data_IF_864755228945
#
_entry.id   IF_864755228945
#
_cell.length_a   1.000
_cell.length_b   1.000
_cell.length_c   1.000
_cell.angle_alpha   90.00
_cell.angle_beta   90.00
_cell.angle_gamma   90.00
#
_symmetry.space_group_name_H-M   'P 1'
#
loop_
_entity.id
_entity.type
_entity.pdbx_description
1 polymer ?
#
# COMPACT_ATOMS: atom_id res chain seq x y z
N UNK A 1 4.97 -3.76 14.20
CA UNK A 1 4.10 -2.77 15.01
C UNK A 1 2.56 -3.22 14.04
N UNK A 2 1.81 -3.12 14.59
CA UNK A 2 0.61 -4.04 14.01
C UNK A 2 -0.60 -3.34 15.16
N UNK A 3 -2.19 -3.17 14.47
CA UNK A 3 -3.36 -3.65 15.35
C UNK A 3 -3.36 -5.07 15.44
N UNK A 4 -4.28 -5.02 16.36
CA UNK A 4 -3.93 -6.06 17.36
C UNK A 4 -5.66 -7.44 16.58
N UNK A 5 -6.31 -6.82 15.52
CA UNK A 5 -6.95 -7.39 14.55
C UNK A 5 -6.72 -8.90 13.84
N UNK A 6 -7.66 -8.96 13.00
CA UNK A 6 -7.03 -10.43 12.26
C UNK A 6 -6.27 -9.60 11.19
N UNK A 7 -6.22 -8.84 10.55
CA UNK A 7 -5.50 -8.21 9.18
C UNK A 7 -3.99 -7.98 9.84
N UNK A 8 -3.75 -7.30 11.24
CA UNK A 8 -2.56 -6.92 11.53
C UNK A 8 -2.05 -8.06 12.28
N UNK A 9 -2.62 -8.78 13.08
CA UNK A 9 -1.80 -9.95 13.61
C UNK A 9 -1.57 -11.03 12.46
N UNK A 10 -2.08 -10.97 11.20
CA UNK A 10 -2.00 -11.83 9.96
C UNK A 10 -0.92 -11.41 9.59
N UNK A 11 -1.11 -10.33 9.23
CA UNK A 11 0.60 -9.71 8.53
C UNK A 11 1.77 -9.55 9.70
N UNK A 12 1.80 -9.42 10.98
CA UNK A 12 2.66 -9.89 11.89
C UNK A 12 3.15 -11.05 11.54
N UNK A 13 2.37 -12.53 11.92
CA UNK A 13 2.83 -13.58 11.79
C UNK A 13 3.57 -14.06 10.64
N UNK A 14 3.05 -13.84 9.52
CA UNK A 14 3.73 -13.66 8.38
C UNK A 14 4.93 -13.24 8.16
N UNK A 15 5.15 -11.82 8.69
CA UNK A 15 6.60 -11.35 8.46
C UNK A 15 7.46 -11.84 9.25
N UNK A 16 7.18 -12.41 10.75
CA UNK A 16 8.22 -12.91 11.41
C UNK A 16 8.56 -14.19 10.89
N UNK A 17 7.72 -15.27 10.37
CA UNK A 17 8.15 -16.19 9.73
C UNK A 17 8.88 -16.02 8.03
N UNK A 18 8.78 -14.85 7.55
CA UNK A 18 9.17 -14.49 6.27
C UNK A 18 10.85 -13.47 6.60
N UNK A 19 10.45 -12.67 7.57
CA UNK A 19 11.76 -11.76 7.71
C UNK A 19 13.10 -12.23 7.93
N UNK A 20 12.85 -13.35 8.82
CA UNK A 20 13.90 -14.11 9.19
C UNK A 20 14.61 -15.13 8.10
N UNK A 21 13.98 -15.19 7.10
CA UNK A 21 14.60 -16.33 5.83
C UNK A 21 15.29 -15.52 4.69
N UNK A 22 15.31 -13.98 5.28
CA UNK A 22 15.75 -12.91 4.33
C UNK A 22 16.93 -11.95 5.04
N UNK A 23 17.09 -12.66 6.16
CA UNK A 23 18.70 -12.22 6.64
C UNK A 23 17.92 -11.19 7.53
N UNK A 24 16.89 -11.19 8.04
CA UNK A 24 16.28 -9.94 9.10
C UNK A 24 16.36 -10.41 10.82
N UNK A 25 16.98 -9.82 11.07
CA UNK A 25 16.46 -9.69 12.98
C UNK A 25 15.20 -9.18 12.96
N UNK A 26 14.23 -10.10 13.20
CA UNK A 26 12.86 -9.46 14.21
C UNK A 26 12.67 -8.74 16.02
N UNK A 27 13.46 -7.81 15.86
CA UNK A 27 13.47 -7.40 17.50
C UNK A 27 12.21 -8.10 18.11
N UNK A 28 11.19 -7.55 17.88
CA UNK A 28 10.16 -7.45 18.37
C UNK A 28 8.66 -7.49 17.27
N UNK A 29 7.70 -7.53 17.98
CA UNK A 29 5.96 -7.68 17.59
C UNK A 29 5.15 -6.79 18.62
N UNK A 30 4.62 -5.79 18.17
CA UNK A 30 4.38 -4.75 19.21
C UNK A 30 3.07 -4.67 18.67
N UNK A 31 1.87 -4.77 19.22
CA UNK A 31 0.53 -4.67 18.96
C UNK A 31 -0.09 -3.52 19.63
N UNK A 32 -1.25 -2.97 18.75
CA UNK A 32 -2.18 -1.75 19.41
C UNK A 32 -3.30 -1.74 18.90
N UNK A 33 -4.59 -1.26 19.92
CA UNK A 33 -5.73 -1.59 20.11
C UNK A 33 -6.23 -0.34 18.02
N UNK A 34 -7.17 -1.05 17.80
CA UNK A 34 -8.09 -0.23 16.79
C UNK A 34 -9.51 -0.16 17.22
N UNK A 35 -9.93 1.55 17.24
CA UNK A 35 -8.82 2.61 17.39
C UNK A 35 -8.31 3.28 18.26
N UNK A 36 -7.12 3.30 18.53
CA UNK A 36 -5.88 4.11 19.43
C UNK A 36 -6.44 5.31 19.38
N UNK A 37 -5.93 5.75 20.32
CA UNK A 37 -6.15 7.83 20.67
C UNK A 37 -4.23 7.87 20.88
N UNK A 38 -3.74 6.89 21.63
CA UNK A 38 -2.29 7.24 21.65
C UNK A 38 -1.32 6.35 21.27
N UNK A 39 -0.37 7.08 20.96
CA UNK A 39 0.68 5.56 20.16
C UNK A 39 2.30 6.17 21.45
N UNK A 40 2.11 6.43 21.88
CA UNK A 40 3.07 6.87 22.92
C UNK A 40 4.13 5.85 23.75
N UNK A 41 3.35 4.88 23.54
CA UNK A 41 3.93 3.57 24.81
C UNK A 41 4.48 2.81 23.59
N UNK A 42 3.94 2.66 22.49
CA UNK A 42 4.34 1.86 21.47
C UNK A 42 5.64 2.96 20.63
N UNK A 43 5.56 4.44 20.75
CA UNK A 43 6.81 4.78 20.29
C UNK A 43 8.09 4.85 21.18
N UNK A 44 7.72 4.51 22.54
CA UNK A 44 8.77 4.82 23.27
C UNK A 44 9.41 3.01 23.30
N UNK A 45 8.51 2.16 23.00
CA UNK A 45 9.06 0.91 22.94
C UNK A 45 9.75 0.87 21.81
N UNK A 46 9.53 1.37 21.01
CA UNK A 46 10.37 1.48 19.43
C UNK A 46 11.56 1.96 19.46
N UNK A 47 11.74 3.19 20.35
CA UNK A 47 12.87 3.82 21.29
C UNK A 47 13.75 2.71 21.78
N UNK A 48 13.34 2.77 22.32
CA UNK A 48 14.19 1.41 23.29
C UNK A 48 14.77 0.59 22.55
N UNK A 49 14.18 -0.29 21.72
CA UNK A 49 14.74 -1.35 20.95
C UNK A 49 15.57 -0.93 19.73
N UNK A 50 15.73 0.49 19.41
CA UNK A 50 16.62 1.14 18.22
C UNK A 50 16.69 0.17 17.22
N UNK A 51 15.26 -0.10 16.44
CA UNK A 51 15.32 -0.59 15.32
C UNK A 51 16.00 0.27 13.97
N UNK A 52 16.86 -0.74 13.00
CA UNK A 52 16.75 0.12 11.72
C UNK A 52 15.66 0.19 10.97
N UNK A 53 14.98 -0.71 11.05
CA UNK A 53 13.27 -0.32 10.51
C UNK A 53 12.21 -0.75 11.37
N UNK A 54 11.45 0.11 11.13
CA UNK A 54 10.32 -0.06 11.70
C UNK A 54 9.24 -0.67 10.35
N UNK A 55 8.36 -1.52 10.74
CA UNK A 55 7.43 -1.91 9.96
C UNK A 55 5.78 -2.25 10.49
N UNK A 56 5.03 -0.70 10.08
CA UNK A 56 3.22 -0.59 10.40
C UNK A 56 2.65 -1.98 9.94
N UNK A 57 1.92 -2.52 10.33
CA UNK A 57 0.62 -3.24 9.77
C UNK A 57 -0.55 -2.52 10.53
N UNK A 58 -0.69 -1.16 10.16
CA UNK A 58 -1.90 -0.58 11.28
C UNK A 58 -3.09 0.52 9.75
N UNK A 59 -4.30 0.53 10.35
CA UNK A 59 -4.95 1.74 9.82
C UNK A 59 -4.65 3.08 9.77
N UNK A 60 -5.30 4.07 8.63
CA UNK A 60 -4.71 5.14 8.24
C UNK A 60 -4.68 6.15 9.69
N UNK A 61 -5.51 5.83 10.64
CA UNK A 61 -5.92 6.71 11.71
C UNK A 61 -4.50 6.14 12.53
N UNK A 62 -4.50 5.47 13.12
CA UNK A 62 -3.25 4.58 14.26
C UNK A 62 -1.76 5.04 13.75
N UNK A 63 -1.42 4.75 12.13
CA UNK A 63 -0.71 4.97 11.64
C UNK A 63 0.26 6.56 11.38
N UNK A 64 -1.00 7.06 11.10
CA UNK A 64 -0.66 8.52 11.25
C UNK A 64 -0.41 9.07 12.46
N UNK A 65 -1.14 8.66 13.23
CA UNK A 65 -0.83 9.18 14.98
C UNK A 65 0.71 8.40 14.97
N UNK A 66 1.08 7.09 15.02
CA UNK A 66 2.03 6.58 15.06
C UNK A 66 3.63 7.49 14.66
N UNK A 67 3.01 7.85 13.70
CA UNK A 67 4.10 8.41 12.68
C UNK A 67 4.56 9.92 13.02
N UNK A 68 3.57 10.73 13.45
CA UNK A 68 3.41 12.02 14.54
C UNK A 68 4.04 11.98 15.11
N UNK A 69 3.73 10.63 16.16
CA UNK A 69 4.60 10.52 17.84
C UNK A 69 5.88 10.44 17.66
N UNK A 70 6.52 9.32 16.45
CA UNK A 70 7.87 9.00 16.82
C UNK A 70 8.61 10.38 16.03
N UNK A 71 8.06 11.53 15.11
CA UNK A 71 8.58 12.63 15.07
C UNK A 71 8.53 13.39 16.00
N UNK A 72 7.79 13.91 16.93
CA UNK A 72 7.58 14.52 18.06
C UNK A 72 8.65 14.05 18.74
N UNK A 73 8.69 12.86 19.28
CA UNK A 73 9.57 12.51 20.00
C UNK A 73 11.05 11.99 19.36
N UNK A 74 11.37 12.51 18.21
CA UNK A 74 12.48 12.91 17.76
C UNK A 74 13.62 10.84 17.43
N UNK A 75 12.02 10.11 16.83
CA UNK A 75 12.65 8.78 17.10
C UNK A 75 12.28 8.58 15.41
N UNK A 76 13.80 8.02 15.15
CA UNK A 76 14.18 8.52 13.88
C UNK A 76 14.99 6.81 13.33
N UNK A 77 14.07 5.69 12.78
CA UNK A 77 14.83 4.60 12.23
C UNK A 77 15.53 4.84 10.62
N UNK A 78 16.45 4.33 10.59
CA UNK A 78 16.44 4.29 9.30
C UNK A 78 15.74 4.21 7.73
N UNK A 79 14.68 3.65 7.75
CA UNK A 79 12.93 3.49 7.38
C UNK A 79 12.06 3.38 7.91
N UNK A 80 10.81 3.88 7.64
CA UNK A 80 9.78 2.88 7.68
C UNK A 80 8.98 2.73 7.05
N UNK A 81 8.83 1.39 6.91
CA UNK A 81 8.00 0.42 5.70
C UNK A 81 6.29 0.40 5.74
N UNK A 82 5.71 0.59 5.73
CA UNK A 82 4.26 0.18 5.69
C UNK A 82 4.03 -0.72 4.96
N UNK A 83 3.23 -1.84 5.56
CA UNK A 83 2.01 -2.89 4.62
C UNK A 83 1.07 -2.54 4.34
N UNK A 84 0.64 -2.60 3.45
CA UNK A 84 -1.25 -2.54 2.89
C UNK A 84 -2.04 -1.66 4.16
N UNK A 85 -1.23 -0.27 4.53
CA UNK A 85 -1.86 0.08 5.55
C UNK A 85 -2.71 1.36 4.80
N UNK A 86 -2.69 1.80 3.56
CA UNK A 86 -3.44 2.69 2.92
C UNK A 86 -3.14 4.22 3.02
N UNK A 87 -2.06 4.41 4.12
CA UNK A 87 -1.84 5.72 4.85
C UNK A 87 -0.59 6.21 4.40
N UNK A 88 0.45 5.55 4.01
CA UNK A 88 1.22 5.68 3.66
C UNK A 88 1.80 6.18 2.15
N UNK A 89 0.40 5.21 1.43
CA UNK A 89 -0.12 5.51 -0.08
C UNK A 89 -1.19 6.51 -0.02
N UNK A 90 -1.52 7.37 0.65
CA UNK A 90 -2.64 8.25 0.18
C UNK A 90 -1.72 9.87 0.68
N UNK A 91 -2.03 10.70 -0.60
CA UNK A 91 -1.74 12.10 -0.62
C UNK A 91 -2.53 13.20 0.45
N UNK A 92 -3.32 12.41 1.35
CA UNK A 92 -3.58 13.20 2.38
C UNK A 92 -2.49 13.57 3.30
N UNK A 93 -1.55 11.64 3.52
CA UNK A 93 -0.91 12.34 5.10
C UNK A 93 0.16 12.95 4.47
N UNK A 94 0.20 12.67 3.28
CA UNK A 94 1.54 13.24 2.79
C UNK A 94 1.52 14.96 3.18
N UNK A 95 -0.07 15.85 2.95
CA UNK A 95 -0.19 16.58 2.97
C UNK A 95 -0.39 17.30 3.91
N UNK A 96 -0.87 16.58 5.17
CA UNK A 96 -1.39 17.02 6.71
C UNK A 96 -0.13 16.31 7.35
N UNK A 97 0.63 15.68 7.04
CA UNK A 97 1.94 15.67 8.26
C UNK A 97 3.68 15.58 7.43
N UNK A 98 3.41 16.20 6.17
CA UNK A 98 5.48 16.47 5.33
C UNK A 98 5.77 15.69 5.97
N UNK A 99 6.53 16.39 6.82
CA UNK A 99 7.92 15.77 7.81
C UNK A 99 7.71 14.39 8.76
N UNK A 100 6.47 13.77 8.53
CA UNK A 100 6.26 12.34 9.09
C UNK A 100 6.28 11.39 8.23
N UNK A 101 5.66 12.02 6.85
CA UNK A 101 5.62 11.27 5.53
C UNK A 101 7.18 11.29 4.50
N UNK A 102 7.71 12.04 4.67
CA UNK A 102 8.82 11.78 3.85
C UNK A 102 9.77 10.41 4.66
N UNK A 103 10.46 10.02 3.16
CA UNK A 103 10.87 9.42 3.13
C UNK A 103 10.07 7.49 3.44
N UNK A 104 8.99 7.78 4.40
CA UNK A 104 7.95 6.61 4.12
C UNK A 104 7.36 5.88 2.97
N UNK A 105 7.81 4.35 3.40
CA UNK A 105 7.83 3.43 1.69
C UNK A 105 6.43 2.57 2.11
N UNK A 106 5.85 2.16 1.62
CA UNK A 106 4.27 1.12 1.26
C UNK A 106 4.80 0.17 0.41
N UNK A 107 3.91 -1.27 0.93
CA UNK A 107 3.89 -2.21 -0.12
C UNK A 107 2.26 -2.16 -0.18
N UNK A 108 1.95 -1.59 -1.44
CA UNK A 108 0.59 -1.43 -1.77
C UNK A 108 0.05 -1.35 -3.20
N UNK A 109 -1.03 -1.50 -3.20
CA UNK A 109 -1.88 -1.06 -4.68
C UNK A 109 -1.45 0.53 -5.28
N UNK A 110 -0.84 0.48 -6.41
CA UNK A 110 -0.88 1.73 -7.23
C UNK A 110 -1.49 1.98 -8.51
N UNK A 111 -1.13 2.62 -8.91
CA UNK A 111 -1.18 2.90 -10.53
C UNK A 111 0.04 2.76 -11.41
N UNK A 112 -0.02 2.70 -12.41
CA UNK A 112 1.18 2.43 -13.15
C UNK A 112 1.87 3.88 -14.00
N UNK A 113 3.04 4.14 -13.07
CA UNK A 113 3.34 6.24 -13.50
C UNK A 113 3.43 5.99 -15.23
N UNK A 114 3.67 4.74 -15.93
CA UNK A 114 4.22 4.81 -17.29
C UNK A 114 2.77 4.96 -18.06
N UNK A 115 1.69 4.59 -17.22
CA UNK A 115 0.49 4.36 -18.35
C UNK A 115 -0.63 5.63 -18.55
N UNK A 116 -0.46 6.02 -20.11
CA UNK A 116 -1.32 7.35 -19.81
C UNK A 116 -2.32 7.23 -19.69
N UNK A 117 -3.03 5.96 -19.73
CA UNK A 117 -4.84 5.85 -19.91
C UNK A 117 -4.85 6.63 -17.60
N UNK A 118 -3.86 6.25 -16.79
CA UNK A 118 -3.63 6.35 -15.46
C UNK A 118 -3.54 7.85 -15.40
N UNK A 119 -2.59 8.55 -16.09
CA UNK A 119 -2.45 9.38 -15.68
C UNK A 119 -3.28 10.60 -16.51
N UNK A 120 -4.17 10.30 -17.29
CA UNK A 120 -4.81 11.15 -17.86
C UNK A 120 -6.00 10.69 -16.61
N UNK A 121 -6.49 9.87 -16.10
CA UNK A 121 -7.48 9.70 -14.89
C UNK A 121 -7.29 10.38 -13.84
N UNK A 122 -5.87 10.34 -13.40
CA UNK A 122 -4.92 11.45 -12.47
C UNK A 122 -5.30 12.32 -12.36
N UNK A 123 -5.36 13.22 -13.84
CA UNK A 123 -5.36 14.60 -14.18
C UNK A 123 -6.82 15.09 -13.28
N UNK A 124 -7.63 13.85 -13.90
CA UNK A 124 -9.11 14.58 -14.11
C UNK A 124 -9.76 14.22 -12.97
N UNK A 125 -9.31 13.16 -11.77
CA UNK A 125 -9.44 13.20 -10.81
C UNK A 125 -9.23 14.03 -9.76
N UNK A 126 -7.79 14.58 -9.47
CA UNK A 126 -7.35 16.01 -9.00
C UNK A 126 -7.78 17.64 -9.34
N UNK A 127 -8.41 17.66 -10.97
CA UNK A 127 -8.50 18.79 -11.24
C UNK A 127 -10.14 18.91 -11.14
N UNK A 128 -10.79 17.82 -10.62
CA UNK A 128 -12.02 17.84 -10.09
C UNK A 128 -11.51 17.86 -8.11
N UNK A 129 -10.79 18.49 -8.03
CA UNK A 129 -10.68 18.38 -6.64
C UNK A 129 -10.59 17.13 -5.59
N UNK A 130 -10.69 16.09 -6.44
CA UNK A 130 -10.50 14.63 -5.45
C UNK A 130 -8.88 14.35 -5.44
N UNK A 131 -9.15 13.05 -4.29
CA UNK A 131 -7.81 12.85 -3.57
C UNK A 131 -7.76 11.53 -4.73
N UNK A 132 -6.10 11.48 -5.13
CA UNK A 132 -5.65 10.56 -6.16
C UNK A 132 -4.92 9.44 -5.29
N UNK A 133 -5.96 8.48 -4.53
CA UNK A 133 -5.17 7.55 -3.34
C UNK A 133 -4.90 6.03 -4.21
N UNK A 134 -4.23 4.96 -3.45
CA UNK A 134 -4.62 4.23 -3.89
C UNK A 134 -5.63 3.28 -4.33
N UNK A 135 -6.56 3.00 -3.67
CA UNK A 135 -8.12 2.61 -4.03
C UNK A 135 -8.71 3.08 -4.90
N UNK A 136 -8.08 4.67 -5.90
CA UNK A 136 -8.73 4.65 -7.55
C UNK A 136 -8.39 4.02 -7.85
N UNK A 137 -7.17 3.86 -8.52
CA UNK A 137 -7.13 2.86 -9.85
C UNK A 137 -6.97 1.58 -9.67
N UNK A 138 -7.30 1.08 -8.58
CA UNK A 138 -8.26 -0.30 -8.18
C UNK A 138 -9.23 -0.63 -8.41
N UNK A 139 -10.16 0.69 -7.69
CA UNK A 139 -11.42 0.33 -8.20
C UNK A 139 -11.82 0.96 -9.33
N UNK A 140 -11.39 1.72 -10.47
CA UNK A 140 -11.33 1.76 -11.76
C UNK A 140 -10.80 0.78 -12.58
N UNK A 141 -10.28 -0.13 -12.26
CA UNK A 141 -9.45 -1.52 -12.94
C UNK A 141 -10.59 -2.24 -12.47
N UNK A 142 -11.68 -2.49 -11.45
CA UNK A 142 -12.33 -3.44 -10.58
C UNK A 142 -13.21 -3.23 -11.66
N UNK A 143 -13.90 -1.79 -11.83
CA UNK A 143 -15.38 -1.89 -12.94
C UNK A 143 -14.42 -2.24 -14.11
N UNK A 144 -13.69 -2.03 -14.53
CA UNK A 144 -13.49 -2.03 -16.30
C UNK A 144 -13.44 -4.21 -16.40
N UNK A 145 -13.04 -4.30 -15.18
CA UNK A 145 -13.00 -5.82 -15.45
C UNK A 145 -14.21 -6.50 -14.96
N UNK A 146 -15.04 -5.93 -14.85
CA UNK A 146 -16.97 -6.21 -14.03
C UNK A 146 -17.31 -6.39 -15.48
N UNK A 147 -16.89 -4.63 -16.18
CA UNK A 147 -18.19 -4.67 -17.44
C UNK A 147 -17.33 -5.70 -18.70
N UNK A 148 -15.79 -6.13 -18.81
CA UNK A 148 -15.44 -6.88 -19.89
C UNK A 148 -15.98 -8.21 -19.78
N UNK A 149 -16.18 -8.47 -18.25
CA UNK A 149 -16.96 -10.26 -17.78
C UNK A 149 -18.30 -9.74 -18.03
N UNK A 150 -19.08 -9.06 -17.79
CA UNK A 150 -20.44 -8.77 -18.35
C UNK A 150 -20.61 -8.53 -19.82
N UNK A 151 -19.69 -8.32 -20.50
CA UNK A 151 -19.71 -8.20 -22.32
C UNK A 151 -19.67 -9.81 -22.32
N UNK A 152 -18.94 -10.47 -22.16
CA UNK A 152 -17.90 -12.05 -22.52
C UNK A 152 -19.22 -12.66 -21.52
N UNK A 153 -20.13 -12.28 -20.90
CA UNK A 153 -21.43 -13.27 -19.98
C UNK A 153 -22.27 -12.94 -21.35
N UNK A 154 -22.50 -11.83 -22.08
CA UNK A 154 -23.66 -11.09 -22.81
C UNK A 154 -25.14 -11.41 -21.67
N UNK A 155 -25.02 -11.16 -20.46
CA UNK A 155 -25.88 -11.43 -19.75
C UNK A 155 -25.39 -10.35 -17.83
N UNK A 156 -26.46 -9.94 -17.58
CA UNK A 156 -26.09 -9.53 -16.14
C UNK A 156 -26.14 -10.18 -15.06
N UNK A 157 -27.10 -11.71 -15.62
CA UNK A 157 -27.08 -12.27 -14.56
C UNK A 157 -25.89 -12.78 -13.72
N UNK A 158 -25.39 -12.96 -12.45
CA UNK A 158 -24.96 -13.22 -11.77
C UNK A 158 -23.71 -13.66 -11.54
N UNK A 159 -24.45 -15.36 -12.16
CA UNK A 159 -23.81 -16.99 -12.31
C UNK A 159 -23.19 -16.95 -13.68
N UNK A 160 -23.68 -16.25 -14.46
CA UNK A 160 -23.05 -16.14 -15.98
C UNK A 160 -21.88 -15.31 -15.67
N UNK A 161 -22.00 -14.26 -14.96
CA UNK A 161 -20.69 -13.28 -14.73
C UNK A 161 -19.57 -13.51 -14.07
N UNK A 162 -20.17 -14.16 -12.81
CA UNK A 162 -18.87 -14.95 -11.97
C UNK A 162 -18.42 -16.16 -12.91
N UNK A 163 -18.60 -16.75 -13.98
CA UNK A 163 -18.20 -17.67 -14.75
C UNK A 163 -17.17 -16.73 -15.59
N UNK A 164 -17.62 -15.66 -16.16
CA UNK A 164 -17.02 -14.71 -16.95
C UNK A 164 -15.65 -14.67 -16.17
N UNK A 165 -16.14 -14.41 -14.89
CA UNK A 165 -14.84 -13.36 -14.40
C UNK A 165 -13.77 -14.69 -13.93
N UNK A 166 -14.05 -15.77 -13.26
CA UNK A 166 -13.37 -17.07 -13.36
C UNK A 166 -12.85 -17.37 -14.16
N UNK A 167 -13.37 -17.33 -15.89
CA UNK A 167 -12.40 -17.68 -17.10
C UNK A 167 -11.34 -16.77 -17.27
N UNK A 168 -11.46 -15.54 -16.88
CA UNK A 168 -11.22 -14.12 -17.59
C UNK A 168 -9.45 -14.87 -17.51
N UNK A 169 -8.93 -14.74 -18.60
CA UNK A 169 -7.40 -14.46 -19.45
C UNK A 169 -7.23 -13.25 -19.92
N UNK A 170 -5.92 -12.87 -19.64
CA UNK A 170 -5.40 -12.18 -20.58
C UNK A 170 -6.03 -10.37 -20.92
N UNK A 171 -6.99 -9.73 -19.71
CA UNK A 171 -7.62 -8.68 -19.33
C UNK A 171 -6.01 -7.69 -19.09
N UNK A 172 -6.10 -6.50 -20.11
CA UNK A 172 -5.34 -5.56 -19.92
C UNK A 172 -5.75 -4.73 -19.60
N UNK A 173 -7.58 -4.35 -19.43
CA UNK A 173 -8.32 -2.68 -19.63
C UNK A 173 -7.95 -2.51 -17.94
N UNK A 174 -6.90 -2.78 -17.29
CA UNK A 174 -6.56 -2.33 -15.99
C UNK A 174 -5.90 -1.12 -16.09
N UNK A 175 -5.57 -0.48 -14.88
CA UNK A 175 -4.23 0.61 -14.90
C UNK A 175 -2.98 0.55 -14.17
N UNK A 176 -3.15 -0.83 -13.53
CA UNK A 176 -2.19 -1.11 -12.84
C UNK A 176 -0.91 -1.72 -12.69
N UNK A 177 0.06 -1.35 -12.27
CA UNK A 177 1.68 -1.64 -12.61
C UNK A 177 1.80 -3.28 -12.36
N UNK A 178 0.38 -3.95 -13.43
CA UNK A 178 1.03 -5.29 -13.44
C UNK A 178 0.93 -6.43 -14.54
N UNK A 179 0.69 -7.70 -14.92
CA UNK A 179 0.48 -8.21 -16.18
C UNK A 179 -0.54 -8.57 -16.03
N UNK A 180 -1.10 -8.96 -17.53
CA UNK A 180 -2.58 -9.65 -17.23
C UNK A 180 -3.06 -10.09 -16.34
N UNK A 181 -5.00 -10.02 -16.43
CA UNK A 181 -5.50 -10.04 -15.28
C UNK A 181 -5.77 -11.77 -15.85
N UNK A 182 -5.40 -12.49 -14.72
CA UNK A 182 -5.49 -14.34 -14.84
C UNK A 182 -6.12 -14.45 -13.43
N UNK A 183 -7.36 -15.43 -13.23
CA UNK A 183 -8.14 -16.11 -12.26
C UNK A 183 -7.78 -17.22 -11.96
N UNK A 184 -7.12 -18.00 -11.45
CA UNK A 184 -6.95 -19.46 -10.84
C UNK A 184 -7.46 -19.79 -9.11
N UNK A 185 -8.25 -20.83 -8.75
CA UNK A 185 -8.57 -20.76 -7.67
C UNK A 185 -9.34 -19.01 -6.72
N UNK A 186 -9.86 -18.25 -7.54
CA UNK A 186 -10.71 -17.41 -7.00
C UNK A 186 -9.30 -16.07 -7.05
N UNK A 187 -8.45 -16.01 -7.30
CA UNK A 187 -7.28 -15.34 -7.08
C UNK A 187 -6.83 -14.78 -8.52
N UNK A 188 -6.73 -13.39 -8.51
CA UNK A 188 -6.20 -12.77 -9.76
C UNK A 188 -4.51 -13.34 -9.61
N UNK A 189 -3.81 -14.31 -10.01
CA UNK A 189 -2.31 -14.14 -10.02
C UNK A 189 -1.50 -13.17 -10.94
N UNK A 190 -2.17 -12.64 -12.17
CA UNK A 190 -1.84 -11.33 -12.41
C UNK A 190 -1.23 -10.10 -11.57
N UNK A 191 -1.98 -10.32 -10.31
CA UNK A 191 -2.06 -9.14 -9.48
C UNK A 191 -0.57 -8.85 -8.74
N UNK A 192 0.18 -8.16 -8.73
CA UNK A 192 0.89 -7.75 -7.82
C UNK A 192 0.91 -6.03 -7.17
N UNK A 193 1.49 -5.96 -5.47
CA UNK A 193 1.63 -4.61 -5.22
C UNK A 193 2.75 -3.95 -5.93
N UNK A 194 3.14 -2.92 -5.62
CA UNK A 194 4.34 -1.91 -5.82
C UNK A 194 5.03 -1.39 -4.53
N UNK A 195 6.00 -1.52 -4.43
CA UNK A 195 6.96 -0.19 -3.35
C UNK A 195 6.54 1.15 -3.47
N UNK A 196 6.00 1.56 -3.24
CA UNK A 196 5.98 3.61 -3.09
C UNK A 196 6.68 3.85 -1.93
N UNK A 197 7.25 5.21 -2.37
CA UNK A 197 8.06 5.77 -1.03
C UNK A 197 7.68 7.47 -1.57
N UNK A 198 7.32 8.30 -0.32
CA UNK A 198 7.13 9.21 -0.40
C UNK A 198 8.41 10.33 -0.65
N UNK A 199 8.61 10.94 -1.59
CA UNK A 199 9.89 11.55 -1.94
C UNK A 199 9.44 13.11 -2.75
N UNK A 200 9.78 14.45 -1.71
CA UNK A 200 9.66 15.45 -2.28
C UNK A 200 7.79 15.75 -2.00
N UNK A 201 7.88 15.09 -1.15
CA UNK A 201 6.02 15.53 -1.28
C UNK A 201 5.12 14.66 -1.85
N UNK A 202 5.92 14.13 -2.45
CA UNK A 202 5.14 12.97 -3.85
C UNK A 202 5.37 11.19 -3.14
N UNK A 203 4.38 10.81 -3.61
CA UNK A 203 4.02 9.35 -3.44
C UNK A 203 4.53 8.81 -5.43
N UNK A 204 5.85 8.12 -4.80
CA UNK A 204 6.93 7.56 -5.93
C UNK A 204 6.65 6.28 -5.82
N UNK A 205 6.53 5.27 -7.06
CA UNK A 205 6.49 3.98 -7.32
C UNK A 205 8.25 3.79 -7.18
N UNK A 206 8.89 3.22 -6.35
CA UNK A 206 10.52 2.60 -6.30
C UNK A 206 10.36 1.22 -6.68
N UNK A 207 9.57 0.31 -6.75
CA UNK A 207 10.15 -1.38 -7.25
C UNK A 207 8.15 -1.90 -7.57
N UNK A 208 8.41 -2.53 -8.42
CA UNK A 208 9.73 -2.87 -9.30
C UNK A 208 10.31 -2.40 -10.34
N UNK A 209 11.17 -2.00 -10.65
CA UNK A 209 11.91 -0.96 -11.54
C UNK A 209 11.09 -1.53 -12.90
N UNK A 210 10.85 -2.45 -13.77
CA UNK A 210 9.78 -2.14 -15.06
C UNK A 210 8.65 -1.17 -14.67
N UNK A 211 8.17 -0.70 -13.47
CA UNK A 211 7.07 0.71 -13.16
C UNK A 211 8.02 1.65 -12.16
N UNK A 212 9.36 1.57 -11.64
CA UNK A 212 9.48 2.55 -10.95
C UNK A 212 9.94 3.98 -11.35
N UNK A 213 9.21 5.03 -11.37
CA UNK A 213 9.44 6.44 -11.23
C UNK A 213 10.47 7.31 -10.93
N UNK A 214 11.04 6.61 -9.85
CA UNK A 214 12.18 7.08 -8.93
C UNK A 214 12.74 5.87 -8.32
N UNK A 215 13.94 6.35 -7.72
CA UNK A 215 14.75 5.16 -6.49
C UNK A 215 14.43 5.16 -5.95
N UNK A 216 14.62 3.72 -5.06
CA UNK A 216 14.38 3.89 -3.27
C UNK A 216 15.49 4.41 -2.93
N UNK A 217 15.23 5.34 -2.04
CA UNK A 217 16.32 6.03 -0.75
C UNK A 217 16.34 5.30 0.69
N UNK A 218 17.22 4.94 1.02
CA UNK A 218 17.69 3.87 1.74
C UNK A 218 19.05 4.60 2.65
N UNK A 219 19.12 4.36 3.81
CA UNK A 219 18.44 4.97 4.41
C UNK A 219 18.12 6.06 4.50
N UNK A 220 16.68 6.55 4.99
CA UNK A 220 15.93 7.53 4.70
C UNK A 220 17.03 8.84 5.64
N UNK A 221 17.36 9.83 4.85
CA UNK A 221 18.54 10.79 5.38
C UNK A 221 17.26 11.77 5.83
N UNK A 222 17.65 12.12 7.24
CA UNK A 222 17.07 13.13 8.48
C UNK A 222 17.37 14.32 7.97
#
# INVERSE_FOLDING_TARGET
VHEDGLFGSGLAKLLQTELPKRGFEVLETVAHPTPARDMSNVALRIRSLGPDLVIPSSYYGEFVLLARTMLQQRIRPKGVYAVLNGAASNPRFVREAPEAAAGVMDCNHWHDPKNPRALELRRRIEGAGKLWAYNVPLNYSCVKLLADAIERAGSADRARVIEALAATRGFTGHIMPYGETRFEGGQNLGAAPVNTQVQEGEIRVVFPDAFADAKPQFPVRA
#
